data_IF_588838374797
#
_entry.id   IF_588838374797
#
_cell.length_a   1.000
_cell.length_b   1.000
_cell.length_c   1.000
_cell.angle_alpha   90.00
_cell.angle_beta   90.00
_cell.angle_gamma   90.00
#
_symmetry.space_group_name_H-M   'P 1'
#
loop_
_entity.id
_entity.type
_entity.pdbx_description
1 polymer ?
#
# COMPACT_ATOMS: atom_id res chain seq x y z
N UNK A 1 -24.22 67.91 1.62
CA UNK A 1 -24.42 66.57 2.58
C UNK A 1 -23.80 65.36 1.88
N UNK A 2 -22.67 64.57 2.30
CA UNK A 2 -21.93 63.50 1.87
C UNK A 2 -22.80 62.31 1.38
N UNK A 3 -22.27 61.79 0.27
CA UNK A 3 -22.62 60.72 -0.06
C UNK A 3 -21.96 59.48 0.43
N UNK A 4 -22.51 58.68 0.57
CA UNK A 4 -21.62 57.05 1.36
C UNK A 4 -21.24 56.40 0.01
N UNK A 5 -20.13 56.00 -0.10
CA UNK A 5 -19.70 54.74 -0.95
C UNK A 5 -19.67 53.43 -0.18
N UNK A 6 -19.84 52.57 -1.14
CA UNK A 6 -19.92 50.81 -0.53
C UNK A 6 -18.31 50.76 -0.45
N UNK A 7 -18.17 50.00 0.77
CA UNK A 7 -17.09 49.20 1.08
C UNK A 7 -17.20 47.65 0.38
N UNK A 8 -16.11 47.85 -1.12
CA UNK A 8 -16.03 46.47 -1.33
C UNK A 8 -15.34 45.13 -0.24
N UNK A 9 -16.10 44.13 -0.13
CA UNK A 9 -15.56 43.46 0.65
C UNK A 9 -14.61 42.50 -0.43
N UNK A 10 -13.63 42.21 -0.10
CA UNK A 10 -12.48 40.94 -1.21
C UNK A 10 -12.54 40.36 -0.72
N UNK A 11 -13.40 38.95 -1.03
CA UNK A 11 -13.30 37.92 -0.39
C UNK A 11 -11.93 37.39 -1.22
N UNK A 12 -10.98 37.18 -0.13
CA UNK A 12 -9.46 36.37 -0.47
C UNK A 12 -9.71 34.51 -0.58
N UNK A 13 -10.25 34.73 -1.51
CA UNK A 13 -10.20 32.83 -1.52
C UNK A 13 -8.75 32.37 -1.61
N UNK A 14 -8.07 31.80 -0.56
CA UNK A 14 -7.45 30.77 -0.32
C UNK A 14 -7.57 29.79 -1.28
N UNK A 15 -7.10 29.32 -2.55
CA UNK A 15 -6.71 28.42 -2.99
C UNK A 15 -5.49 27.30 -2.03
N UNK A 16 -6.68 26.81 -1.42
CA UNK A 16 -5.41 25.41 -0.88
C UNK A 16 -5.23 24.59 -2.23
N UNK A 17 -4.03 25.16 -2.29
CA UNK A 17 -3.56 23.75 -3.58
C UNK A 17 -3.24 22.48 -2.97
N UNK A 18 -4.32 22.02 -3.14
CA UNK A 18 -3.68 20.51 -2.40
C UNK A 18 -2.65 19.91 -3.57
N UNK A 19 -1.30 19.87 -3.37
CA UNK A 19 -0.21 19.69 -3.74
C UNK A 19 -0.20 18.04 -3.53
N UNK A 20 -0.95 16.91 -4.17
CA UNK A 20 -0.30 15.84 -4.06
C UNK A 20 0.70 15.78 -5.14
N UNK A 21 1.96 15.93 -4.65
CA UNK A 21 2.80 15.77 -5.42
C UNK A 21 3.00 14.00 -5.53
N UNK A 22 2.25 13.76 -6.81
CA UNK A 22 2.65 12.19 -7.20
C UNK A 22 4.35 12.58 -7.35
N UNK A 23 4.42 12.05 -6.09
CA UNK A 23 6.13 11.26 -6.17
C UNK A 23 6.33 10.37 -7.26
N UNK A 24 7.57 10.80 -8.04
CA UNK A 24 8.02 9.68 -8.89
C UNK A 24 8.62 8.21 -8.12
N UNK A 25 8.88 7.09 -8.62
CA UNK A 25 10.32 6.24 -8.17
C UNK A 25 11.00 7.29 -7.99
N UNK A 26 11.95 6.85 -6.75
CA UNK A 26 13.35 7.99 -7.22
C UNK A 26 14.30 6.86 -6.46
N UNK A 27 15.35 6.44 -7.13
CA UNK A 27 16.38 5.22 -6.95
C UNK A 27 17.54 5.16 -6.64
N UNK A 28 17.64 6.50 -6.08
CA UNK A 28 18.97 7.35 -5.27
C UNK A 28 18.70 6.81 -4.06
N UNK A 29 19.81 5.19 -4.08
CA UNK A 29 19.91 5.65 -1.69
C UNK A 29 21.60 6.45 -1.34
N UNK A 30 21.06 7.01 -0.35
CA UNK A 30 22.55 8.09 0.34
C UNK A 30 23.08 6.66 1.40
N UNK A 31 22.78 5.32 0.95
CA UNK A 31 23.04 4.48 2.23
C UNK A 31 23.81 3.73 1.02
N UNK A 32 23.87 3.17 -0.06
CA UNK A 32 24.98 2.84 -1.14
C UNK A 32 25.52 3.92 -1.95
N UNK A 33 25.22 4.66 -1.68
CA UNK A 33 25.90 6.01 -2.94
C UNK A 33 25.83 5.87 -4.17
N UNK A 34 24.60 5.45 -4.48
CA UNK A 34 24.02 4.88 -5.55
C UNK A 34 22.65 4.52 -5.92
N UNK A 35 22.68 4.36 -7.74
CA UNK A 35 20.92 4.53 -7.71
C UNK A 35 20.86 2.89 -7.93
N UNK A 36 19.86 2.80 -7.11
CA UNK A 36 19.47 1.22 -7.03
C UNK A 36 18.64 0.39 -8.30
N UNK A 37 19.29 -0.23 -8.79
CA UNK A 37 18.27 -0.89 -10.23
C UNK A 37 17.13 -1.62 -9.41
N UNK A 38 15.78 -1.12 -10.04
CA UNK A 38 14.77 -2.33 -9.85
C UNK A 38 13.36 -1.32 -8.75
N UNK A 39 14.62 -0.75 -7.91
CA UNK A 39 14.13 0.23 -6.65
C UNK A 39 13.52 1.31 -6.69
N UNK A 40 12.62 1.48 -6.04
CA UNK A 40 12.23 2.75 -5.24
C UNK A 40 12.65 2.86 -4.03
N UNK A 41 13.29 3.87 -3.65
CA UNK A 41 13.43 4.09 -2.23
C UNK A 41 13.08 5.32 -1.95
N UNK A 42 12.45 5.14 -0.56
CA UNK A 42 11.30 5.64 0.47
C UNK A 42 12.40 6.43 1.47
N UNK A 43 12.53 7.24 2.09
CA UNK A 43 12.58 8.42 3.33
C UNK A 43 11.54 8.84 3.66
N UNK A 44 11.73 9.91 4.74
CA UNK A 44 10.96 10.24 6.00
C UNK A 44 10.43 11.42 4.97
N UNK A 45 11.05 12.01 4.04
CA UNK A 45 10.63 13.43 3.28
C UNK A 45 9.50 12.33 1.96
N UNK A 46 10.42 11.63 1.53
CA UNK A 46 9.74 11.22 -0.09
C UNK A 46 9.29 9.67 0.28
N UNK A 47 8.55 9.28 -0.91
CA UNK A 47 7.75 8.13 -0.91
C UNK A 47 7.06 7.71 -1.87
N UNK A 48 7.42 7.36 -3.30
CA UNK A 48 6.10 7.02 -4.48
C UNK A 48 4.76 7.01 -3.92
N UNK A 49 3.69 7.16 -5.00
CA UNK A 49 2.66 6.74 -4.61
C UNK A 49 2.03 6.16 -6.25
N UNK A 50 1.28 4.88 -6.21
CA UNK A 50 0.13 4.06 -7.23
C UNK A 50 -0.53 5.67 -7.38
N UNK A 51 -0.83 6.36 -8.82
CA UNK A 51 -1.23 7.19 -9.42
C UNK A 51 -2.70 6.30 -10.83
N UNK A 52 -3.86 6.99 -10.54
CA UNK A 52 -4.75 6.26 -11.57
C UNK A 52 -5.74 6.15 -10.85
N UNK A 53 -7.05 6.00 -11.65
CA UNK A 53 -8.50 6.05 -10.29
C UNK A 53 -9.46 5.19 -11.98
N UNK A 54 -9.71 3.99 -11.56
CA UNK A 54 -10.26 3.20 -12.91
C UNK A 54 -12.08 3.20 -12.50
N UNK A 55 -11.71 3.66 -11.53
CA UNK A 55 -13.50 4.79 -11.75
C UNK A 55 -13.40 5.69 -12.22
N UNK A 56 -12.63 6.51 -12.70
CA UNK A 56 -13.26 7.83 -13.79
C UNK A 56 -12.58 7.71 -15.06
N UNK A 57 -12.77 5.93 -15.36
CA UNK A 57 -12.88 5.79 -16.79
C UNK A 57 -14.32 5.93 -17.28
N UNK A 58 -14.32 6.42 -18.63
CA UNK A 58 -15.49 6.31 -19.73
C UNK A 58 -15.69 5.40 -20.31
N UNK A 59 -16.96 4.90 -20.61
CA UNK A 59 -17.36 3.74 -21.68
C UNK A 59 -16.53 4.15 -22.62
N UNK A 60 -15.66 3.13 -23.54
CA UNK A 60 -14.73 2.70 -24.27
C UNK A 60 -13.20 3.17 -24.20
N UNK A 61 -12.40 3.36 -22.95
CA UNK A 61 -11.55 3.63 -21.97
C UNK A 61 -11.15 2.62 -21.28
N UNK A 62 -9.69 2.50 -21.36
CA UNK A 62 -9.24 1.27 -20.56
C UNK A 62 -7.89 2.09 -19.77
N UNK A 63 -7.74 2.01 -18.86
CA UNK A 63 -6.92 2.26 -17.81
C UNK A 63 -5.34 1.11 -17.77
N UNK A 64 -4.72 1.84 -17.88
CA UNK A 64 -3.01 0.86 -18.40
C UNK A 64 -2.09 1.07 -17.26
N UNK A 65 -1.76 0.26 -16.23
CA UNK A 65 -0.30 0.31 -15.49
C UNK A 65 0.85 -0.55 -16.38
N UNK A 66 1.89 0.35 -16.00
CA UNK A 66 3.28 -0.71 -16.74
C UNK A 66 4.23 -0.66 -15.45
N UNK A 67 4.93 -2.02 -15.40
CA UNK A 67 6.06 -1.95 -14.75
C UNK A 67 6.95 -2.55 -15.57
N UNK A 68 8.30 -1.91 -15.98
CA UNK A 68 9.44 -2.48 -17.07
C UNK A 68 10.93 -2.48 -16.49
N UNK A 69 11.79 -3.20 -16.57
CA UNK A 69 12.99 -3.66 -16.71
C UNK A 69 13.85 -2.08 -16.76
N UNK A 70 13.54 -1.55 -17.90
CA UNK A 70 13.84 0.16 -18.36
C UNK A 70 13.58 1.32 -17.19
N UNK A 71 12.51 0.62 -16.31
CA UNK A 71 12.28 1.49 -14.51
C UNK A 71 10.55 1.98 -14.52
N UNK A 72 9.73 2.16 -15.56
CA UNK A 72 8.68 2.19 -15.33
C UNK A 72 8.13 1.15 -14.00
N UNK A 73 7.35 2.21 -13.39
CA UNK A 73 7.07 1.49 -11.86
C UNK A 73 5.28 2.16 -11.46
N UNK A 74 4.57 1.14 -12.07
CA UNK A 74 3.26 1.09 -12.04
C UNK A 74 2.54 2.62 -12.71
N UNK A 75 3.47 3.07 -13.80
CA UNK A 75 3.26 4.72 -15.02
C UNK A 75 1.68 4.15 -15.11
N UNK A 76 0.66 4.68 -14.88
CA UNK A 76 -0.43 5.25 -15.26
C UNK A 76 -0.89 5.63 -16.77
N UNK A 77 -1.74 5.19 -17.30
CA UNK A 77 -2.24 5.65 -18.69
C UNK A 77 -3.92 5.42 -19.07
N UNK A 78 -4.16 5.97 -19.88
CA UNK A 78 -5.85 5.77 -20.27
C UNK A 78 -5.73 5.88 -21.84
N UNK A 79 -6.30 4.82 -22.23
CA UNK A 79 -5.88 4.15 -23.98
C UNK A 79 -7.83 4.44 -24.33
N UNK A 80 -7.73 4.70 -25.50
CA UNK A 80 -9.76 4.81 -26.54
C UNK A 80 -9.57 2.98 -26.68
N UNK A 81 -10.50 2.37 -26.60
CA UNK A 81 -10.70 1.10 -27.28
C UNK A 81 -10.78 1.76 -28.85
N UNK A 82 -10.00 1.08 -29.72
CA UNK A 82 -10.49 0.87 -31.26
C UNK A 82 -11.49 -0.23 -31.63
N UNK A 83 -11.98 0.34 -32.44
CA UNK A 83 -13.33 -0.43 -32.91
C UNK A 83 -13.09 -1.20 -34.29
N UNK A 84 -11.81 -1.38 -34.52
CA UNK A 84 -11.84 -2.57 -35.64
C UNK A 84 -10.54 -3.02 -35.22
N UNK A 85 -10.98 -4.56 -36.05
CA UNK A 85 -10.00 -6.13 -35.78
C UNK A 85 -8.85 -5.52 -35.90
N UNK A 86 -7.97 -5.76 -35.23
CA UNK A 86 -6.10 -6.05 -35.76
C UNK A 86 -5.81 -7.44 -36.49
N UNK A 87 -4.60 -7.23 -37.39
CA UNK A 87 -4.68 -8.55 -38.10
C UNK A 87 -3.15 -9.29 -37.23
N UNK A 88 -2.50 -8.83 -35.75
CA UNK A 88 -2.00 -9.57 -35.05
C UNK A 88 -2.88 -10.48 -33.90
N UNK A 89 -1.26 -11.29 -33.15
CA UNK A 89 -2.11 -12.41 -32.31
C UNK A 89 -2.87 -11.40 -31.54
N UNK A 90 -4.27 -11.99 -31.38
CA UNK A 90 -5.39 -11.24 -30.74
C UNK A 90 -5.79 -12.14 -29.98
N UNK A 91 -5.54 -11.43 -28.37
CA UNK A 91 -6.20 -12.04 -27.03
C UNK A 91 -7.78 -11.58 -26.81
N UNK A 92 -8.87 -12.61 -27.13
CA UNK A 92 -9.97 -12.63 -27.01
C UNK A 92 -10.63 -13.07 -25.07
N UNK A 93 -11.06 -12.34 -24.42
CA UNK A 93 -12.30 -12.37 -23.37
C UNK A 93 -13.20 -12.90 -23.54
N UNK A 94 -13.13 -14.03 -23.51
CA UNK A 94 -15.17 -14.27 -23.07
C UNK A 94 -15.95 -14.12 -21.70
N UNK A 95 -16.67 -13.35 -22.05
CA UNK A 95 -17.20 -12.42 -20.68
C UNK A 95 -18.56 -13.97 -20.03
N UNK A 96 -18.40 -14.75 -21.20
CA UNK A 96 -19.63 -15.88 -20.84
C UNK A 96 -19.22 -17.22 -19.63
N UNK A 97 -17.62 -16.99 -20.07
CA UNK A 97 -17.21 -18.35 -19.24
C UNK A 97 -16.69 -18.12 -18.18
N UNK A 98 -17.34 -18.61 -16.89
CA UNK A 98 -16.33 -17.64 -15.53
C UNK A 98 -16.06 -18.95 -14.85
N UNK A 99 -14.83 -18.29 -14.11
CA UNK A 99 -13.86 -19.21 -13.16
C UNK A 99 -14.08 -19.55 -11.49
N UNK A 100 -12.93 -18.99 -10.94
CA UNK A 100 -12.63 -18.65 -9.84
C UNK A 100 -13.08 -17.49 -9.09
N UNK A 101 -13.91 -17.27 -8.40
CA UNK A 101 -13.74 -15.56 -7.16
C UNK A 101 -12.53 -15.98 -6.80
N UNK A 102 -11.92 -14.22 -6.92
CA UNK A 102 -10.82 -13.83 -6.76
C UNK A 102 -10.99 -13.26 -4.93
N UNK A 103 -10.87 -13.91 -4.02
CA UNK A 103 -11.13 -13.28 -2.88
C UNK A 103 -9.92 -12.27 -2.29
N UNK A 104 -8.85 -11.61 -2.70
CA UNK A 104 -7.58 -10.76 -2.61
C UNK A 104 -6.42 -11.39 -2.84
N UNK A 105 -5.51 -10.00 -2.39
CA UNK A 105 -3.77 -10.24 -2.53
C UNK A 105 -3.48 -9.45 -1.41
N UNK A 106 -2.48 -9.73 -0.99
CA UNK A 106 -1.85 -9.65 0.33
C UNK A 106 -0.17 -9.99 0.30
N UNK A 107 -0.09 -9.74 1.71
CA UNK A 107 1.40 -10.34 2.45
C UNK A 107 0.99 -11.37 4.00
N UNK A 108 2.31 -11.24 4.44
CA UNK A 108 2.32 -11.75 5.51
C UNK A 108 2.58 -11.25 6.68
N UNK A 109 1.84 -11.43 8.10
CA UNK A 109 2.06 -10.67 9.03
C UNK A 109 3.40 -11.75 9.70
N UNK A 110 4.58 -11.63 9.63
CA UNK A 110 5.06 -12.30 10.47
C UNK A 110 5.96 -11.80 11.10
N UNK A 111 6.71 -12.44 12.23
CA UNK A 111 8.09 -11.61 13.18
C UNK A 111 8.90 -11.14 12.41
N UNK A 112 9.80 -11.48 11.34
CA UNK A 112 10.32 -10.53 10.47
C UNK A 112 10.08 -9.33 9.87
N UNK A 113 8.53 -9.16 10.10
CA UNK A 113 8.10 -8.04 8.90
C UNK A 113 8.21 -6.92 10.15
N UNK A 114 7.10 -7.61 10.80
CA UNK A 114 7.07 -6.22 12.17
C UNK A 114 8.30 -5.59 12.70
N UNK A 115 9.67 -6.81 12.73
CA UNK A 115 10.53 -6.52 13.57
C UNK A 115 11.72 -5.47 12.56
N UNK A 116 11.07 -5.62 11.13
CA UNK A 116 12.08 -4.31 10.31
C UNK A 116 11.35 -3.49 10.63
N UNK A 117 10.12 -3.09 9.70
CA UNK A 117 9.29 -2.45 9.61
C UNK A 117 9.20 -1.01 11.43
N UNK A 118 9.00 -1.36 12.70
CA UNK A 118 9.55 -0.78 13.72
C UNK A 118 10.83 -0.59 13.94
N UNK A 119 12.06 -0.72 13.35
CA UNK A 119 12.90 -0.39 13.10
C UNK A 119 12.95 0.77 12.53
N UNK A 120 12.15 1.18 11.63
CA UNK A 120 12.25 2.34 10.86
C UNK A 120 11.34 3.81 12.26
N UNK A 121 11.97 5.00 11.82
CA UNK A 121 11.55 5.60 12.62
C UNK A 121 10.07 5.90 11.93
N UNK A 122 9.28 6.43 13.15
CA UNK A 122 7.84 6.65 13.17
C UNK A 122 6.88 6.21 11.27
N UNK A 123 7.71 7.85 11.25
CA UNK A 123 6.75 8.15 9.95
C UNK A 123 7.38 7.58 8.62
N UNK A 124 8.20 6.58 8.56
CA UNK A 124 9.00 5.98 7.45
C UNK A 124 7.87 4.63 8.11
N UNK A 125 7.68 4.22 8.98
CA UNK A 125 6.54 2.97 9.23
C UNK A 125 4.95 3.35 8.68
N UNK A 126 4.50 4.66 8.79
CA UNK A 126 3.17 4.88 8.51
C UNK A 126 3.46 4.96 6.79
N UNK A 127 4.46 5.56 6.04
CA UNK A 127 4.50 5.35 4.92
C UNK A 127 4.93 3.73 4.23
N UNK A 128 5.62 2.76 5.03
CA UNK A 128 5.40 1.65 4.53
C UNK A 128 4.10 0.98 4.07
N UNK A 129 3.20 1.24 5.62
CA UNK A 129 1.74 0.31 5.45
C UNK A 129 0.92 0.94 4.48
N UNK A 130 1.35 2.58 4.59
CA UNK A 130 0.20 3.18 3.35
C UNK A 130 0.83 2.78 1.93
N UNK A 131 2.47 2.93 1.40
CA UNK A 131 2.22 1.50 0.46
C UNK A 131 1.70 0.41 0.38
N UNK A 132 1.55 -0.36 1.26
CA UNK A 132 0.89 -2.05 1.27
C UNK A 132 -0.90 -1.63 0.85
N UNK A 133 -1.26 -0.79 1.91
CA UNK A 133 -2.56 -0.79 2.40
C UNK A 133 -3.61 0.50 1.97
N UNK A 134 -2.74 1.58 1.58
CA UNK A 134 -3.72 2.56 1.25
C UNK A 134 -4.37 2.63 -0.09
N UNK A 135 -5.50 3.67 -0.08
CA UNK A 135 -5.82 3.81 -1.71
C UNK A 135 -4.50 4.42 -2.30
N UNK A 136 -3.88 4.75 -2.21
CA UNK A 136 -2.50 5.06 -2.56
C UNK A 136 -1.12 4.76 -2.76
N UNK A 137 -1.41 3.26 -2.22
CA UNK A 137 -0.42 2.49 -2.59
C UNK A 137 -1.45 1.22 -3.45
N UNK A 138 -0.80 -0.19 -2.81
CA UNK A 138 -1.43 -1.64 -3.28
C UNK A 138 -2.70 -2.32 -3.49
N UNK A 139 -3.36 -1.44 -2.06
CA UNK A 139 -4.41 -2.02 -1.85
C UNK A 139 -4.61 -2.89 -1.19
N UNK A 140 -3.60 -3.73 -0.91
CA UNK A 140 -3.68 -4.75 -0.07
C UNK A 140 -4.79 -4.88 0.90
N UNK A 141 -6.16 -6.38 0.70
CA UNK A 141 -6.91 -6.39 1.50
C UNK A 141 -7.25 -7.97 1.91
N UNK A 142 -6.18 -8.44 1.42
CA UNK A 142 -5.58 -10.07 2.42
C UNK A 142 -4.31 -10.03 2.92
N UNK A 143 -4.19 -10.90 4.41
CA UNK A 143 -2.78 -11.07 4.51
C UNK A 143 -2.58 -12.29 5.18
N UNK A 144 -2.11 -13.23 5.62
CA UNK A 144 -1.75 -14.35 5.95
C UNK A 144 -1.07 -13.50 7.93
N UNK A 145 -1.56 -13.99 8.97
CA UNK A 145 -0.74 -13.88 9.94
C UNK A 145 -0.47 -15.77 10.53
N UNK A 146 0.67 -16.01 11.35
CA UNK A 146 1.33 -16.75 11.59
C UNK A 146 0.67 -17.15 13.16
N UNK A 147 0.07 -18.39 13.05
CA UNK A 147 -0.13 -19.14 14.71
C UNK A 147 1.44 -19.25 15.53
N UNK A 148 1.89 -18.66 16.28
CA UNK A 148 3.01 -19.09 17.14
C UNK A 148 4.33 -18.80 15.91
N UNK A 149 6.02 -19.00 16.36
CA UNK A 149 6.73 -18.83 16.08
C UNK A 149 7.23 -19.70 13.70
N UNK A 150 7.66 -18.90 13.32
CA UNK A 150 7.72 -19.75 12.35
C UNK A 150 9.58 -19.65 11.84
N UNK A 151 9.84 -20.05 11.15
CA UNK A 151 11.52 -20.01 10.02
C UNK A 151 11.46 -18.51 10.23
N UNK A 152 10.23 -17.74 10.09
CA UNK A 152 11.01 -16.13 10.08
C UNK A 152 10.61 -14.92 11.29
N UNK A 153 11.26 -16.32 12.79
CA UNK A 153 11.06 -15.45 13.49
C UNK A 153 12.64 -15.38 14.73
N UNK A 154 12.75 -14.77 15.45
CA UNK A 154 14.32 -14.76 15.71
C UNK A 154 14.18 -15.43 17.08
N UNK A 155 12.98 -16.29 17.87
CA UNK A 155 13.27 -17.38 18.85
C UNK A 155 12.07 -18.60 18.02
N UNK A 156 11.97 -19.72 18.72
CA UNK A 156 10.87 -21.15 18.54
C UNK A 156 10.01 -20.36 20.14
N UNK A 157 8.60 -20.16 19.54
CA UNK A 157 7.66 -20.26 20.52
C UNK A 157 6.12 -21.07 19.88
N UNK A 158 5.40 -21.68 21.10
CA UNK A 158 4.08 -21.66 20.75
C UNK A 158 3.11 -20.87 21.69
N UNK A 159 1.97 -20.62 21.63
CA UNK A 159 1.46 -19.74 22.46
C UNK A 159 0.47 -20.31 23.67
N UNK A 160 0.96 -21.79 23.97
CA UNK A 160 1.41 -22.87 25.33
C UNK A 160 2.34 -23.62 25.30
N UNK A 161 3.42 -23.09 26.09
CA UNK A 161 4.66 -24.13 26.06
C UNK A 161 4.79 -24.78 27.45
N UNK A 162 3.52 -24.63 27.92
CA UNK A 162 3.81 -25.80 29.28
C UNK A 162 3.27 -27.20 28.91
N UNK A 163 4.39 -28.35 29.13
CA UNK A 163 3.65 -29.39 28.92
C UNK A 163 2.64 -29.70 29.38
N UNK A 164 2.27 -30.88 28.72
CA UNK A 164 0.79 -31.59 29.46
C UNK A 164 -0.20 -30.81 30.13
N UNK A 165 -0.36 -29.34 29.78
CA UNK A 165 -1.42 -28.29 29.85
C UNK A 165 -2.30 -28.45 29.35
N UNK A 166 -2.90 -29.59 29.15
CA UNK A 166 -4.32 -29.47 28.19
C UNK A 166 -5.24 -29.08 28.32
N UNK A 167 -5.51 -28.32 29.48
CA UNK A 167 -6.37 -27.32 30.25
C UNK A 167 -6.26 -26.21 29.09
N UNK A 168 -4.99 -26.07 28.98
CA UNK A 168 -4.75 -24.75 27.41
C UNK A 168 -5.21 -23.22 29.37
N UNK A 169 -4.08 -23.47 30.55
CA UNK A 169 -4.49 -22.96 31.24
C UNK A 169 -3.19 -21.55 31.32
N UNK A 170 -1.92 -22.09 30.79
CA UNK A 170 -1.42 -20.95 30.54
C UNK A 170 -1.11 -20.00 28.78
N UNK A 171 -2.10 -20.82 28.30
CA UNK A 171 -2.29 -20.05 27.01
C UNK A 171 -2.09 -18.60 26.93
N UNK A 172 -1.34 -18.30 26.04
CA UNK A 172 -1.44 -16.42 25.66
C UNK A 172 -0.69 -16.09 24.42
N UNK A 173 -0.75 -15.25 23.79
CA UNK A 173 -0.41 -14.14 22.71
C UNK A 173 0.52 -13.64 22.91
N UNK A 174 0.97 -13.00 24.44
CA UNK A 174 1.76 -12.33 24.38
C UNK A 174 3.27 -12.21 23.65
N UNK A 175 3.48 -13.63 23.10
CA UNK A 175 4.36 -13.36 22.28
C UNK A 175 4.59 -12.47 21.14
N UNK A 176 2.76 -11.81 20.77
CA UNK A 176 3.01 -11.27 19.37
C UNK A 176 2.73 -9.54 20.05
N UNK A 177 2.35 -9.35 21.52
CA UNK A 177 1.85 -8.23 22.12
C UNK A 177 3.46 -7.66 21.89
N UNK A 178 3.30 -6.50 22.25
CA UNK A 178 4.30 -5.40 22.96
C UNK A 178 4.55 -5.50 24.48
N UNK A 179 5.58 -5.90 25.28
CA UNK A 179 6.73 -5.46 24.44
C UNK A 179 7.76 -6.51 23.53
N UNK A 180 7.53 -7.53 23.52
CA UNK A 180 7.58 -9.11 22.67
C UNK A 180 7.72 -8.77 21.12
N UNK A 181 7.23 -8.38 20.71
CA UNK A 181 6.70 -8.13 19.28
C UNK A 181 5.66 -7.15 19.35
N UNK A 182 5.48 -6.05 17.77
CA UNK A 182 4.57 -5.44 17.57
C UNK A 182 3.63 -6.13 16.27
N UNK A 183 3.09 -7.29 16.38
CA UNK A 183 2.34 -8.02 15.64
C UNK A 183 1.33 -7.46 15.37
N UNK A 184 0.47 -7.30 16.36
CA UNK A 184 -1.11 -7.21 16.48
C UNK A 184 -1.32 -5.64 16.44
N UNK A 185 -0.25 -4.77 16.87
CA UNK A 185 -0.74 -3.29 16.66
C UNK A 185 0.11 -2.75 15.07
N UNK A 186 1.14 -3.80 14.28
CA UNK A 186 1.24 -3.80 12.98
C UNK A 186 -0.24 -4.17 12.17
N UNK A 187 -0.86 -4.75 12.57
CA UNK A 187 -2.00 -5.37 11.84
C UNK A 187 -3.34 -4.35 12.40
N UNK A 188 -3.29 -3.83 13.55
CA UNK A 188 -4.73 -2.70 13.56
C UNK A 188 -3.95 -1.78 12.56
N UNK A 189 -2.91 -1.13 12.21
CA UNK A 189 -2.72 -0.02 11.60
C UNK A 189 -3.06 -0.12 9.97
N UNK A 190 -2.77 -1.52 9.81
CA UNK A 190 -2.76 -1.80 9.01
C UNK A 190 -4.51 -2.09 8.29
N UNK A 191 -5.31 -2.09 9.23
CA UNK A 191 -6.87 -2.66 9.05
C UNK A 191 -7.03 -1.10 9.27
N UNK A 192 -6.93 -0.15 9.73
CA UNK A 192 -7.02 1.29 9.95
C UNK A 192 -6.65 2.24 8.69
N UNK A 193 -6.03 1.92 8.25
CA UNK A 193 -5.79 2.78 6.76
C UNK A 193 -6.41 1.86 5.41
N UNK A 194 -6.03 0.39 5.40
CA UNK A 194 -7.15 -0.21 4.40
C UNK A 194 -8.55 0.20 3.85
N UNK A 195 -9.08 -0.03 2.58
CA UNK A 195 -10.49 0.42 2.20
C UNK A 195 -11.26 -0.04 2.75
N UNK A 196 -12.27 0.54 3.39
CA UNK A 196 -13.68 -0.26 3.74
C UNK A 196 -14.22 -0.56 3.04
#
# INVERSE_FOLDING_TARGET
MKGLAPAAVLASSLLLISYRVSARCFSWSSLYDDRLEGICVCNVTHCDSIVGDHSKLKMGQVGIYTTSKAGDRLTYMVANLDSLPVDEPTFYIDVTTQFQTMLGFGGAFTDAADINLYKLAPKLQDLALDQYFSKAGLQYNMARVPIGSTDFSTRTYTYNQKADDFAMTNYTIASDKAPNSNKINMIHRALKIGPT
#
